data_IF_543379898258
#
_entry.id   IF_543379898258
#
_cell.length_a   1.000
_cell.length_b   1.000
_cell.length_c   1.000
_cell.angle_alpha   90.00
_cell.angle_beta   90.00
_cell.angle_gamma   90.00
#
_symmetry.space_group_name_H-M   'P 1'
#
loop_
_entity.id
_entity.type
_entity.pdbx_description
1 polymer ?
#
# COMPACT_ATOMS: atom_id res chain seq x y z
N UNK A 1 28.24 14.73 12.42
CA UNK A 1 27.77 13.81 11.46
C UNK A 1 28.56 14.17 10.38
N UNK A 2 30.12 13.85 10.33
CA UNK A 2 31.00 14.26 9.00
C UNK A 2 31.68 12.95 9.06
N UNK A 3 31.63 12.15 9.23
CA UNK A 3 33.05 10.69 9.23
C UNK A 3 32.36 9.85 8.03
N UNK A 4 31.20 9.25 7.98
CA UNK A 4 30.31 8.26 7.15
C UNK A 4 30.66 8.66 5.74
N UNK A 5 30.70 9.91 5.31
CA UNK A 5 30.80 9.83 4.11
C UNK A 5 32.24 9.91 3.30
N UNK A 6 33.27 10.46 4.59
CA UNK A 6 34.46 10.15 4.20
C UNK A 6 34.98 9.21 4.12
N UNK A 7 34.80 7.93 4.17
CA UNK A 7 35.41 6.13 4.48
C UNK A 7 34.55 6.21 2.84
N UNK A 8 33.46 6.14 2.23
CA UNK A 8 32.78 5.90 1.08
C UNK A 8 33.65 6.25 -0.42
N UNK A 9 34.09 7.92 -0.06
CA UNK A 9 34.98 8.14 -0.99
C UNK A 9 36.38 7.91 -1.00
N UNK A 10 37.09 7.15 0.11
CA UNK A 10 38.09 6.52 0.26
C UNK A 10 38.35 5.13 -0.74
N UNK A 11 36.69 4.93 -0.36
CA UNK A 11 36.51 3.48 -0.85
C UNK A 11 36.27 3.39 -2.02
N UNK A 12 35.94 4.01 -2.62
CA UNK A 12 35.78 4.42 -4.40
C UNK A 12 36.83 4.93 -5.21
N UNK A 13 37.96 5.72 -4.27
CA UNK A 13 39.22 6.03 -4.06
C UNK A 13 39.70 5.02 -4.76
N UNK A 14 40.08 3.88 -4.00
CA UNK A 14 40.67 2.52 -3.79
C UNK A 14 40.00 1.71 -5.28
N UNK A 15 39.13 1.90 -5.39
CA UNK A 15 38.08 0.79 -6.23
C UNK A 15 38.27 1.41 -7.59
N UNK A 16 38.63 2.44 -7.75
CA UNK A 16 38.96 3.09 -9.14
C UNK A 16 40.61 2.71 -9.38
N UNK A 17 41.24 3.09 -8.41
CA UNK A 17 43.02 2.59 -8.55
C UNK A 17 43.08 1.05 -8.37
N UNK A 18 42.19 0.66 -8.16
CA UNK A 18 41.98 -1.28 -8.35
C UNK A 18 41.59 -1.70 -9.37
N UNK A 19 40.29 -1.32 -10.23
CA UNK A 19 39.80 -1.34 -11.50
C UNK A 19 40.70 -1.23 -12.61
N UNK A 20 41.90 0.11 -12.53
CA UNK A 20 42.99 0.67 -13.72
C UNK A 20 44.33 -0.08 -13.17
N UNK A 21 44.33 -1.16 -12.55
CA UNK A 21 45.37 -1.75 -11.84
C UNK A 21 45.09 -3.30 -12.75
N UNK A 22 43.95 -3.77 -12.56
CA UNK A 22 43.62 -4.83 -12.94
C UNK A 22 43.43 -4.99 -14.57
N UNK A 23 42.84 -3.91 -15.26
CA UNK A 23 43.29 -3.76 -16.68
C UNK A 23 44.67 -3.88 -17.45
N UNK A 24 45.94 -4.30 -16.45
CA UNK A 24 47.29 -3.91 -16.95
C UNK A 24 47.32 -5.63 -17.55
N UNK A 25 46.91 -6.32 -17.53
CA UNK A 25 46.96 -7.87 -17.74
C UNK A 25 46.60 -8.42 -19.18
N UNK A 26 46.35 -7.24 -19.63
CA UNK A 26 45.39 -7.54 -21.17
C UNK A 26 45.70 -6.71 -21.99
N UNK A 27 46.63 -6.53 -22.99
CA UNK A 27 47.36 -5.66 -24.12
C UNK A 27 48.19 -4.64 -23.99
N UNK A 28 49.51 -4.65 -24.86
CA UNK A 28 50.60 -4.23 -24.59
C UNK A 28 50.74 -2.34 -25.03
N UNK A 29 49.46 -1.83 -24.82
CA UNK A 29 49.24 -0.62 -24.95
C UNK A 29 49.72 0.30 -24.00
N UNK A 30 50.34 1.44 -23.69
CA UNK A 30 51.00 2.14 -22.54
C UNK A 30 49.39 2.91 -22.02
N UNK A 31 48.53 2.62 -21.91
CA UNK A 31 47.29 2.86 -20.94
C UNK A 31 48.13 4.17 -19.88
N UNK A 32 48.10 5.55 -20.29
CA UNK A 32 48.46 6.46 -19.10
C UNK A 32 47.63 6.36 -18.10
N UNK A 33 48.38 6.29 -16.75
CA UNK A 33 48.05 6.64 -15.68
C UNK A 33 47.58 7.58 -15.52
N UNK A 34 46.07 8.14 -15.18
CA UNK A 34 45.61 9.18 -14.99
C UNK A 34 46.37 10.00 -14.01
N UNK A 35 46.28 11.53 -14.65
CA UNK A 35 47.17 11.99 -14.07
C UNK A 35 46.48 12.62 -12.83
N UNK A 36 47.58 13.22 -11.29
CA UNK A 36 46.84 13.49 -10.20
C UNK A 36 46.22 15.17 -10.10
N UNK A 37 46.16 15.02 -11.22
CA UNK A 37 44.90 16.82 -11.46
C UNK A 37 43.34 15.82 -12.06
N UNK A 38 43.27 14.83 -12.76
CA UNK A 38 42.56 14.40 -13.41
C UNK A 38 41.86 13.73 -12.24
N UNK A 39 42.52 12.36 -11.74
CA UNK A 39 42.16 12.51 -9.91
C UNK A 39 41.19 12.75 -9.32
N UNK A 40 41.98 14.21 -8.83
CA UNK A 40 41.57 15.40 -8.45
C UNK A 40 39.70 15.76 -8.56
N UNK A 41 40.20 16.19 -9.94
CA UNK A 41 39.49 16.36 -10.83
C UNK A 41 37.68 15.68 -10.62
N UNK A 42 37.89 14.16 -11.01
CA UNK A 42 36.69 12.82 -10.76
C UNK A 42 36.36 12.95 -9.37
N UNK A 43 37.51 12.99 -8.51
CA UNK A 43 37.11 12.90 -6.71
C UNK A 43 35.94 14.15 -6.39
N UNK A 44 36.75 15.49 -7.10
CA UNK A 44 35.30 16.78 -6.58
C UNK A 44 34.39 16.54 -7.48
N UNK A 45 34.17 16.18 -8.58
CA UNK A 45 32.63 15.84 -9.66
C UNK A 45 32.12 15.04 -8.82
N UNK A 46 32.65 13.71 -8.75
CA UNK A 46 31.89 12.57 -7.57
C UNK A 46 31.51 13.07 -6.00
N UNK A 47 32.40 14.06 -4.83
CA UNK A 47 31.78 14.38 -4.12
C UNK A 47 30.89 16.19 -4.38
N UNK A 48 30.86 16.73 -5.55
CA UNK A 48 29.73 17.32 -5.85
C UNK A 48 28.88 17.01 -6.19
N UNK A 49 28.56 15.74 -7.10
CA UNK A 49 27.39 14.66 -7.79
C UNK A 49 26.86 14.25 -6.33
N UNK A 50 27.90 14.00 -5.34
CA UNK A 50 27.29 13.31 -4.02
C UNK A 50 26.71 13.94 -3.31
N UNK A 51 27.15 15.06 -2.70
CA UNK A 51 26.49 16.27 -2.47
C UNK A 51 25.05 16.97 -3.27
N UNK A 52 25.23 17.02 -4.43
CA UNK A 52 23.94 16.96 -5.28
C UNK A 52 22.76 16.20 -5.20
N UNK A 53 23.36 14.94 -4.59
CA UNK A 53 22.32 13.72 -5.07
C UNK A 53 22.08 13.11 -2.97
N UNK A 54 22.29 14.40 -2.22
CA UNK A 54 22.49 13.91 -0.92
C UNK A 54 21.06 14.30 -0.05
N UNK A 55 20.38 12.71 0.32
CA UNK A 55 18.97 12.73 -0.14
C UNK A 55 18.12 13.45 1.40
N UNK A 56 18.90 13.00 2.10
CA UNK A 56 18.32 13.82 3.60
C UNK A 56 18.60 15.55 3.62
N UNK A 57 19.71 16.13 2.67
CA UNK A 57 19.74 17.06 2.57
C UNK A 57 18.34 17.99 1.53
N UNK A 58 17.98 17.47 0.62
CA UNK A 58 16.46 17.67 -0.08
C UNK A 58 15.24 17.62 0.95
N UNK A 59 15.28 16.29 1.86
CA UNK A 59 14.30 16.10 2.30
C UNK A 59 14.21 17.80 3.25
N UNK A 60 15.31 17.76 3.65
CA UNK A 60 15.70 19.24 5.06
C UNK A 60 14.77 20.17 4.25
N UNK A 61 15.05 20.55 2.59
CA UNK A 61 15.00 21.83 2.39
C UNK A 61 13.55 21.82 1.80
N UNK A 62 12.96 20.67 1.61
CA UNK A 62 11.11 20.57 1.02
C UNK A 62 10.45 20.54 2.52
N UNK A 63 10.97 19.85 3.18
CA UNK A 63 10.57 20.39 4.82
C UNK A 63 10.32 21.78 5.20
N UNK A 64 11.32 22.01 5.00
CA UNK A 64 11.36 23.75 5.18
C UNK A 64 10.88 24.43 5.07
N UNK A 65 10.64 24.32 3.16
CA UNK A 65 9.45 24.84 2.39
C UNK A 65 8.37 24.67 2.94
N UNK A 66 7.87 23.25 3.07
CA UNK A 66 6.27 23.24 3.99
C UNK A 66 6.11 23.83 5.11
N UNK A 67 7.34 24.24 5.63
CA UNK A 67 7.06 24.92 7.15
C UNK A 67 6.51 26.91 6.91
N UNK A 68 7.27 26.99 5.98
CA UNK A 68 6.99 28.69 5.51
C UNK A 68 5.71 28.84 4.38
N UNK A 69 5.29 27.64 3.83
CA UNK A 69 4.02 28.01 3.39
C UNK A 69 2.62 27.76 3.60
N UNK A 70 1.69 28.85 3.04
CA UNK A 70 0.63 28.78 4.17
C UNK A 70 -0.20 27.61 3.32
N UNK A 71 -1.58 27.21 3.84
CA UNK A 71 -2.26 25.94 3.79
C UNK A 71 -3.19 26.18 3.07
N UNK A 72 -3.79 27.30 2.71
CA UNK A 72 -4.37 27.70 1.60
C UNK A 72 -4.70 27.72 -0.04
N UNK A 73 -5.65 27.52 -0.32
CA UNK A 73 -6.32 26.80 -1.87
C UNK A 73 -5.68 28.05 -3.02
N UNK A 74 -5.02 28.77 -2.32
CA UNK A 74 -3.48 29.92 -3.78
C UNK A 74 -2.86 29.29 -3.41
N UNK A 75 -2.00 28.04 -2.56
CA UNK A 75 -1.04 27.49 -2.51
C UNK A 75 -0.59 26.37 -2.67
N UNK A 76 -1.89 25.78 -3.35
CA UNK A 76 -2.03 24.19 -3.73
C UNK A 76 -0.77 24.02 -4.53
N UNK A 77 -0.94 24.80 -5.68
CA UNK A 77 0.52 24.26 -6.61
C UNK A 77 1.79 24.54 -6.52
N UNK A 78 1.92 25.17 -5.23
CA UNK A 78 3.46 25.37 -4.81
C UNK A 78 3.54 24.16 -3.47
N UNK A 79 2.57 23.79 -2.88
CA UNK A 79 2.00 22.60 -2.67
C UNK A 79 2.11 21.12 -2.84
N UNK A 80 1.85 21.07 -4.08
CA UNK A 80 2.15 20.04 -5.04
C UNK A 80 3.60 19.64 -5.28
N UNK A 81 4.30 20.71 -6.52
CA UNK A 81 5.54 20.65 -6.64
C UNK A 81 6.53 20.24 -4.99
N UNK A 82 6.22 20.39 -3.76
CA UNK A 82 6.95 20.37 -2.88
C UNK A 82 6.66 18.66 -2.60
N UNK A 83 5.49 18.46 -2.91
CA UNK A 83 5.30 16.54 -2.55
C UNK A 83 5.93 16.15 -3.55
N UNK A 84 5.58 16.29 -5.09
CA UNK A 84 6.18 15.56 -6.13
C UNK A 84 7.99 15.72 -5.80
N UNK A 85 8.11 16.78 -5.58
CA UNK A 85 9.45 16.11 -5.12
C UNK A 85 9.89 15.09 -3.78
N UNK A 86 8.80 15.49 -3.12
CA UNK A 86 9.07 14.55 -1.82
C UNK A 86 8.50 13.28 -2.16
N UNK A 87 7.88 12.77 -3.11
CA UNK A 87 7.36 11.67 -3.32
C UNK A 87 8.35 10.74 -3.93
N UNK A 88 9.19 11.22 -4.99
CA UNK A 88 10.69 10.52 -5.26
C UNK A 88 11.70 10.29 -3.91
N UNK A 89 11.86 10.86 -3.52
CA UNK A 89 12.59 10.71 -2.01
C UNK A 89 12.14 9.62 -1.25
N UNK A 90 10.61 10.07 -0.74
CA UNK A 90 9.91 9.04 0.57
C UNK A 90 9.92 7.52 -0.17
N UNK A 91 10.16 7.10 -1.29
CA UNK A 91 9.68 6.09 -1.74
C UNK A 91 11.16 4.87 -0.86
N UNK A 92 12.30 5.27 -0.80
CA UNK A 92 13.22 4.64 -0.25
C UNK A 92 12.84 4.90 1.17
N UNK A 93 12.64 4.02 2.16
CA UNK A 93 12.77 3.60 3.33
C UNK A 93 12.76 4.22 4.66
N UNK A 94 14.43 4.34 3.88
CA UNK A 94 15.19 5.39 5.25
C UNK A 94 14.94 6.51 4.76
N UNK A 95 15.06 6.99 3.89
CA UNK A 95 14.32 8.50 3.39
C UNK A 95 13.06 8.68 4.16
N UNK A 96 12.21 7.77 4.33
CA UNK A 96 11.18 7.83 4.53
C UNK A 96 10.97 7.83 6.16
N UNK A 97 11.72 7.65 7.02
CA UNK A 97 11.93 7.91 8.18
C UNK A 97 13.18 8.38 8.60
N UNK A 98 13.67 9.32 7.29
CA UNK A 98 14.84 10.30 8.00
C UNK A 98 13.51 11.27 7.43
N UNK A 99 12.73 11.64 6.96
CA UNK A 99 11.71 12.47 6.61
C UNK A 99 10.54 12.61 7.98
N UNK A 100 10.60 11.54 8.86
CA UNK A 100 9.54 11.71 10.04
C UNK A 100 10.76 12.53 11.03
N UNK A 101 12.06 11.84 10.90
CA UNK A 101 13.07 12.79 11.97
C UNK A 101 12.73 14.18 11.87
N UNK A 102 13.14 14.55 10.56
CA UNK A 102 13.30 15.71 10.35
C UNK A 102 11.94 16.61 10.91
N UNK A 103 10.81 15.92 10.96
CA UNK A 103 9.52 16.54 11.48
C UNK A 103 8.28 16.70 10.16
N UNK A 104 8.66 16.10 9.09
CA UNK A 104 7.97 15.97 8.19
C UNK A 104 6.37 15.43 8.30
N UNK A 105 6.63 15.07 9.06
CA UNK A 105 5.36 14.02 9.54
C UNK A 105 4.26 15.14 10.30
N UNK A 106 4.79 16.17 11.37
CA UNK A 106 4.04 17.29 11.78
C UNK A 106 3.87 18.14 10.60
N UNK A 107 4.15 18.79 9.64
CA UNK A 107 4.11 19.04 8.55
C UNK A 107 2.63 18.37 8.09
N UNK A 108 2.95 17.55 7.45
CA UNK A 108 1.63 16.61 7.08
C UNK A 108 0.72 16.63 8.23
N UNK A 109 0.53 16.17 9.11
CA UNK A 109 -0.87 16.41 9.80
C UNK A 109 -1.04 18.09 9.94
N UNK A 110 -0.66 18.81 10.06
CA UNK A 110 -0.80 20.51 9.85
C UNK A 110 -1.25 20.92 8.88
N UNK A 111 -1.06 20.33 7.38
CA UNK A 111 -1.94 20.59 6.18
C UNK A 111 -3.09 19.83 6.05
N UNK A 112 -2.80 18.59 6.76
CA UNK A 112 -4.56 17.76 6.90
C UNK A 112 -5.55 18.92 7.32
N UNK A 113 -4.66 19.34 8.32
CA UNK A 113 -6.06 20.40 9.26
C UNK A 113 -6.49 21.41 8.25
N UNK A 114 -6.31 21.52 7.21
CA UNK A 114 -6.57 22.76 6.03
C UNK A 114 -7.75 23.15 5.53
N UNK A 115 -8.53 24.04 5.69
CA UNK A 115 -10.46 23.73 5.67
C UNK A 115 -10.19 23.76 3.80
N UNK A 116 -8.86 23.11 2.77
CA UNK A 116 -9.08 23.20 1.58
C UNK A 116 -8.81 21.60 1.45
N UNK A 117 -9.87 21.03 0.91
CA UNK A 117 -9.73 19.52 0.43
C UNK A 117 -8.40 19.31 -0.62
N UNK A 118 -8.54 20.37 -1.54
CA UNK A 118 -7.14 20.05 -2.52
C UNK A 118 -5.98 20.21 -1.85
N UNK A 119 -5.89 21.03 -0.69
CA UNK A 119 -4.44 21.20 0.36
C UNK A 119 -4.03 19.42 0.59
N UNK A 120 -5.37 19.25 1.57
CA UNK A 120 -5.59 17.96 2.30
C UNK A 120 -5.17 17.25 1.28
N UNK A 121 -5.92 16.66 -0.18
CA UNK A 121 -5.58 15.93 -0.68
C UNK A 121 -3.94 15.82 -1.17
N UNK A 122 -3.53 16.92 -1.91
CA UNK A 122 -1.98 16.50 -2.08
C UNK A 122 -1.26 16.34 -0.88
N UNK A 123 -1.38 16.86 0.02
CA UNK A 123 -0.54 16.30 1.16
C UNK A 123 -0.38 15.08 1.82
N UNK A 124 -1.79 14.50 1.26
CA UNK A 124 -2.55 12.75 2.29
C UNK A 124 -1.48 12.48 0.56
N UNK A 125 -0.88 12.59 -0.35
CA UNK A 125 -0.49 11.63 -1.14
C UNK A 125 1.20 10.75 -0.34
N UNK A 126 1.67 11.62 0.21
CA UNK A 126 3.13 11.07 1.38
C UNK A 126 2.76 9.95 2.25
N UNK A 127 1.28 10.14 2.68
CA UNK A 127 0.85 9.06 3.52
C UNK A 127 1.24 7.85 3.25
N UNK A 128 0.59 6.97 2.27
CA UNK A 128 1.04 5.76 1.53
C UNK A 128 2.17 5.45 1.49
N UNK A 129 3.28 6.18 0.86
CA UNK A 129 4.70 6.43 0.53
C UNK A 129 5.37 6.05 1.26
N UNK A 130 5.35 6.85 3.04
CA UNK A 130 5.75 7.03 3.94
C UNK A 130 5.80 5.39 5.05
N UNK A 131 4.00 5.30 5.08
CA UNK A 131 3.46 3.72 5.65
C UNK A 131 3.41 2.74 5.02
N UNK A 132 3.69 2.75 4.12
CA UNK A 132 3.41 1.07 3.03
C UNK A 132 4.69 0.29 3.38
N UNK A 133 4.65 -0.88 4.08
CA UNK A 133 5.67 -1.97 4.60
C UNK A 133 7.07 -1.06 4.97
N UNK A 134 6.33 0.06 5.58
CA UNK A 134 7.65 0.89 6.85
C UNK A 134 7.20 0.44 8.36
N UNK A 135 7.21 -0.33 8.75
CA UNK A 135 7.25 -0.70 10.85
C UNK A 135 7.98 0.70 11.18
N UNK A 136 8.61 0.66 11.11
CA UNK A 136 9.41 2.19 12.02
C UNK A 136 8.64 3.52 11.93
N UNK A 137 8.15 3.44 10.61
CA UNK A 137 6.92 4.97 10.21
C UNK A 137 6.13 4.67 10.70
N UNK A 138 5.47 3.60 10.53
CA UNK A 138 4.35 2.72 11.34
C UNK A 138 3.78 3.26 13.00
N UNK A 139 4.83 2.56 13.57
CA UNK A 139 4.96 3.06 14.81
C UNK A 139 5.05 4.71 15.10
N UNK A 140 6.04 5.17 14.21
CA UNK A 140 5.83 7.05 14.48
C UNK A 140 4.72 7.63 14.16
N UNK A 141 3.63 6.93 13.69
CA UNK A 141 2.40 7.18 12.69
C UNK A 141 1.68 6.96 14.50
N UNK A 142 1.54 5.71 14.78
CA UNK A 142 0.89 5.79 16.33
C UNK A 142 1.05 6.38 17.17
N UNK A 143 1.83 7.33 17.73
CA UNK A 143 2.22 7.99 18.47
C UNK A 143 1.74 9.23 18.18
N UNK A 144 0.95 9.38 17.21
CA UNK A 144 0.12 10.62 16.65
C UNK A 144 -1.79 10.65 16.61
N UNK A 145 -2.04 11.79 16.57
CA UNK A 145 -3.27 11.83 16.14
C UNK A 145 -3.70 11.41 14.81
N UNK A 146 -3.32 10.70 13.50
CA UNK A 146 -3.08 10.88 12.05
C UNK A 146 -4.00 9.61 11.98
N UNK A 147 -3.81 8.61 12.87
CA UNK A 147 -5.03 7.54 12.31
C UNK A 147 -6.27 8.00 12.58
N UNK A 148 -6.50 8.13 14.13
CA UNK A 148 -7.99 8.99 14.23
C UNK A 148 -8.46 9.97 13.49
N UNK A 149 -8.05 10.82 13.07
CA UNK A 149 -7.69 11.42 12.06
C UNK A 149 -8.22 11.47 10.85
N UNK A 150 -7.67 10.16 10.15
CA UNK A 150 -7.89 10.03 8.91
C UNK A 150 -9.24 9.55 9.20
N UNK A 151 -10.08 8.27 10.24
CA UNK A 151 -10.91 7.65 10.37
C UNK A 151 -12.28 9.11 10.26
N UNK A 152 -11.83 10.29 10.80
CA UNK A 152 -13.01 11.00 11.02
C UNK A 152 -13.10 11.59 10.04
N UNK A 153 -11.91 11.81 8.88
CA UNK A 153 -11.79 12.71 7.50
C UNK A 153 -13.52 11.79 6.84
N UNK A 154 -13.54 10.05 6.85
CA UNK A 154 -14.52 9.20 6.34
C UNK A 154 -15.58 9.57 6.65
N UNK A 155 -15.83 10.62 7.87
CA UNK A 155 -17.47 11.11 8.38
C UNK A 155 -17.67 12.50 8.18
N UNK A 156 -16.53 13.07 7.35
CA UNK A 156 -16.77 14.51 6.90
C UNK A 156 -18.11 14.26 6.12
N UNK A 157 -18.79 15.26 6.05
CA UNK A 157 -19.88 15.39 5.41
C UNK A 157 -20.19 16.14 3.74
N UNK A 158 -18.97 16.94 4.32
CA UNK A 158 -19.08 17.87 2.83
C UNK A 158 -17.32 17.43 2.27
N UNK A 159 -16.80 16.45 2.38
CA UNK A 159 -15.71 15.58 2.19
C UNK A 159 -15.37 15.21 0.66
N UNK A 160 -14.63 15.75 -0.22
CA UNK A 160 -14.57 15.56 -1.87
C UNK A 160 -14.58 13.73 -1.42
N UNK A 161 -15.08 13.07 -2.83
CA UNK A 161 -14.60 11.80 -3.14
C UNK A 161 -13.35 11.52 -3.24
N UNK A 162 -12.19 12.53 -3.80
CA UNK A 162 -11.10 12.39 -4.11
C UNK A 162 -10.52 12.28 -2.38
N UNK A 163 -10.99 13.18 -1.40
CA UNK A 163 -10.22 13.13 -0.20
C UNK A 163 -10.51 11.93 0.36
N UNK A 164 -11.79 11.35 0.42
CA UNK A 164 -11.97 10.24 1.24
C UNK A 164 -11.07 9.17 0.21
N UNK A 165 -10.78 9.11 -0.90
CA UNK A 165 -10.09 8.17 -1.58
C UNK A 165 -8.51 8.05 -0.91
N UNK A 166 -8.06 9.15 -0.97
CA UNK A 166 -6.78 9.47 0.01
C UNK A 166 -6.65 9.08 1.23
N UNK A 167 -7.71 9.21 1.84
CA UNK A 167 -7.74 8.76 3.59
C UNK A 167 -7.74 7.36 3.78
N UNK A 168 -8.74 6.61 2.91
CA UNK A 168 -8.97 5.07 2.83
C UNK A 168 -7.24 4.79 2.07
N UNK A 169 -6.69 5.26 1.53
CA UNK A 169 -5.32 4.55 0.70
C UNK A 169 -4.36 4.67 1.98
N UNK A 170 -4.52 5.95 2.79
CA UNK A 170 -3.78 6.21 3.89
C UNK A 170 -3.65 5.00 5.10
N UNK A 171 -5.59 4.70 5.19
CA UNK A 171 -5.27 4.07 6.41
C UNK A 171 -4.85 2.88 6.21
N UNK A 172 -5.05 2.18 5.07
CA UNK A 172 -4.41 1.07 4.25
C UNK A 172 -3.69 0.76 4.83
N UNK A 173 -2.53 1.83 4.02
CA UNK A 173 -0.86 1.60 3.96
C UNK A 173 -0.40 1.56 5.74
N UNK A 174 -1.29 2.43 6.92
CA UNK A 174 -0.89 2.54 8.22
C UNK A 174 -1.09 1.13 8.58
N UNK A 175 -1.89 0.18 8.53
CA UNK A 175 -2.85 -0.78 9.36
C UNK A 175 -2.18 -1.60 8.71
N UNK A 176 -1.76 -2.23 7.69
CA UNK A 176 -1.31 -3.36 6.36
C UNK A 176 0.16 -3.90 7.31
N UNK A 177 0.31 -5.09 7.61
CA UNK A 177 1.08 -5.89 7.91
C UNK A 177 2.33 -5.21 9.13
N UNK A 178 1.25 -4.64 10.01
CA UNK A 178 1.51 -4.07 11.20
C UNK A 178 0.28 -4.34 12.38
N UNK A 179 0.43 -5.41 13.10
CA UNK A 179 -0.39 -5.89 13.98
C UNK A 179 -0.89 -4.48 15.30
N UNK A 180 0.00 -3.55 15.81
CA UNK A 180 -0.67 -2.84 16.70
C UNK A 180 -1.07 -1.89 15.95
N UNK A 181 -0.67 -1.37 14.86
CA UNK A 181 -1.49 -0.33 13.78
C UNK A 181 -3.23 -0.44 13.97
N UNK A 182 -3.05 -2.14 12.92
CA UNK A 182 -4.75 -2.98 13.25
C UNK A 182 -5.06 -2.68 14.24
N UNK A 183 -5.04 -3.36 15.42
CA UNK A 183 -5.40 -3.30 16.70
C UNK A 183 -5.91 -2.02 17.08
N UNK A 184 -5.41 -0.46 17.25
CA UNK A 184 -5.66 0.77 17.15
C UNK A 184 -7.17 1.48 16.41
N UNK A 185 -6.79 0.58 15.04
CA UNK A 185 -8.25 1.09 13.76
C UNK A 185 -8.87 0.13 14.43
N UNK A 186 -8.56 -1.08 14.74
CA UNK A 186 -10.01 -1.99 15.46
C UNK A 186 -10.68 -1.30 16.10
N UNK A 187 -9.87 -0.46 17.48
CA UNK A 187 -10.45 -0.08 18.61
C UNK A 187 -11.31 1.04 17.84
N UNK A 188 -11.06 2.10 17.17
CA UNK A 188 -11.43 3.25 16.66
C UNK A 188 -12.65 2.31 15.55
N UNK A 189 -13.16 0.97 15.68
CA UNK A 189 -14.44 0.67 15.35
C UNK A 189 -14.02 1.41 13.52
N UNK A 190 -12.71 1.16 13.07
CA UNK A 190 -12.60 1.18 11.91
C UNK A 190 -13.25 0.26 10.74
N UNK A 191 -13.57 -0.87 10.80
CA UNK A 191 -14.39 -1.39 9.59
C UNK A 191 -15.90 -1.28 9.93
N UNK A 192 -16.21 -0.81 10.70
CA UNK A 192 -17.67 -0.04 10.73
C UNK A 192 -17.59 1.00 9.97
N UNK A 193 -16.65 1.99 10.20
CA UNK A 193 -16.75 3.37 9.90
C UNK A 193 -16.29 3.00 8.24
N UNK A 194 -15.62 2.43 7.57
CA UNK A 194 -15.54 1.68 6.44
C UNK A 194 -16.53 1.08 5.48
N UNK A 195 -17.64 0.19 6.47
CA UNK A 195 -19.19 -0.25 5.84
C UNK A 195 -20.45 0.89 6.18
N UNK A 196 -19.91 1.90 7.20
CA UNK A 196 -20.44 3.23 6.62
C UNK A 196 -20.74 4.21 5.49
N UNK A 197 -18.95 4.53 5.42
CA UNK A 197 -18.77 5.12 3.86
C UNK A 197 -19.31 4.40 2.74
N UNK A 198 -18.64 2.88 2.50
CA UNK A 198 -19.69 2.33 1.55
C UNK A 198 -21.07 2.39 1.27
N UNK A 199 -21.53 1.93 2.90
CA UNK A 199 -23.12 2.62 1.94
C UNK A 199 -23.54 4.36 1.61
N UNK A 200 -23.03 4.86 2.20
CA UNK A 200 -22.94 6.50 1.89
C UNK A 200 -22.75 6.22 0.05
N UNK A 201 -21.52 6.05 -0.56
CA UNK A 201 -21.27 5.48 -1.30
C UNK A 201 -21.95 5.14 -2.49
N UNK A 202 -22.77 4.04 -2.37
CA UNK A 202 -23.47 3.16 -3.01
C UNK A 202 -24.70 4.00 -3.34
N UNK A 203 -25.38 4.41 -2.08
CA UNK A 203 -26.68 5.38 -2.11
C UNK A 203 -26.50 6.76 -2.97
N UNK A 204 -25.47 7.36 -2.93
CA UNK A 204 -24.96 8.36 -4.12
C UNK A 204 -24.34 8.08 -5.01
N UNK A 205 -24.17 7.09 -5.87
CA UNK A 205 -23.40 6.27 -7.03
C UNK A 205 -22.26 6.72 -7.01
N UNK A 206 -21.45 6.85 -6.13
CA UNK A 206 -20.22 6.74 -5.99
C UNK A 206 -19.26 5.73 -5.72
N UNK A 207 -19.44 4.80 -6.98
CA UNK A 207 -18.91 3.45 -7.96
C UNK A 207 -17.39 3.60 -7.20
N UNK A 208 -16.50 4.43 -7.93
CA UNK A 208 -15.10 4.12 -7.71
C UNK A 208 -14.57 4.29 -6.18
N UNK A 209 -15.38 5.28 -5.40
CA UNK A 209 -15.25 5.34 -3.95
C UNK A 209 -15.65 3.98 -3.05
N UNK A 210 -16.38 3.15 -3.91
CA UNK A 210 -17.58 2.17 -3.19
C UNK A 210 -16.21 0.89 -3.62
N UNK A 211 -15.78 1.04 -4.96
CA UNK A 211 -15.05 0.19 -5.39
C UNK A 211 -13.68 -0.05 -4.58
N UNK A 212 -13.20 1.57 -3.96
CA UNK A 212 -11.86 1.36 -3.36
C UNK A 212 -12.17 0.95 -2.05
N UNK A 213 -13.07 0.88 -1.58
CA UNK A 213 -13.36 0.33 -0.31
C UNK A 213 -13.37 -1.13 -0.02
N UNK A 214 -13.85 -1.84 -1.09
CA UNK A 214 -13.54 -3.24 -1.05
C UNK A 214 -12.76 -3.56 -1.72
N UNK A 215 -11.53 -2.90 -2.60
CA UNK A 215 -10.10 -3.23 -2.51
C UNK A 215 -9.59 -3.68 -1.34
N UNK A 216 -9.55 -2.09 -0.51
CA UNK A 216 -8.59 -1.79 0.78
C UNK A 216 -9.64 -2.39 1.63
N UNK A 217 -10.04 -3.29 2.33
CA UNK A 217 -11.34 -4.08 3.02
C UNK A 217 -10.58 -5.57 2.82
N UNK A 218 -10.58 -5.77 1.12
CA UNK A 218 -9.89 -6.63 1.16
C UNK A 218 -8.45 -6.84 1.03
N UNK A 219 -7.34 -6.12 1.04
CA UNK A 219 -5.80 -5.87 1.26
C UNK A 219 -5.59 -6.22 3.01
N UNK A 220 -6.78 -5.57 3.78
CA UNK A 220 -6.21 -5.38 4.91
C UNK A 220 -6.80 -7.40 5.37
N UNK A 221 -7.63 -7.73 4.49
CA UNK A 221 -7.92 -9.55 5.15
C UNK A 221 -6.99 -9.81 4.51
N UNK A 222 -5.74 -9.58 3.71
CA UNK A 222 -5.09 -10.52 2.66
C UNK A 222 -4.21 -10.21 4.12
N UNK A 223 -3.81 -9.09 4.36
CA UNK A 223 -2.85 -8.90 5.32
C UNK A 223 -2.73 -9.70 6.44
N UNK A 224 -4.09 -9.96 7.41
CA UNK A 224 -4.30 -10.76 8.30
C UNK A 224 -4.31 -11.99 8.18
N UNK A 225 -4.37 -12.82 7.09
CA UNK A 225 -4.04 -13.94 6.94
C UNK A 225 -5.29 -14.84 7.69
N UNK A 226 -4.74 -15.44 8.76
CA UNK A 226 -5.44 -15.98 9.71
C UNK A 226 -6.10 -15.40 10.78
N UNK A 227 -5.86 -14.51 10.70
CA UNK A 227 -6.40 -13.42 12.28
C UNK A 227 -7.78 -12.96 11.29
N UNK A 228 -8.02 -12.82 9.86
CA UNK A 228 -9.44 -12.51 9.30
C UNK A 228 -10.53 -12.58 10.27
N UNK A 229 -10.13 -14.26 10.44
CA UNK A 229 -11.65 -14.71 11.00
C UNK A 229 -12.21 -13.70 12.75
N UNK A 230 -11.03 -13.76 12.97
CA UNK A 230 -11.34 -12.80 14.48
C UNK A 230 -12.42 -11.66 14.61
N UNK A 231 -11.99 -10.95 13.18
CA UNK A 231 -12.38 -9.39 12.85
C UNK A 231 -13.82 -9.29 11.90
N UNK A 232 -14.52 -10.06 11.41
CA UNK A 232 -15.64 -10.28 10.99
C UNK A 232 -15.84 -9.64 9.22
N UNK A 233 -14.47 -9.79 8.92
CA UNK A 233 -13.97 -8.72 7.61
C UNK A 233 -14.52 -9.52 6.53
N UNK A 234 -14.47 -11.11 6.67
CA UNK A 234 -15.22 -11.80 5.36
C UNK A 234 -16.44 -11.40 5.13
N UNK A 235 -17.35 -11.53 6.12
CA UNK A 235 -18.92 -11.12 6.51
C UNK A 235 -18.97 -9.90 5.83
N UNK A 236 -18.46 -9.09 6.14
CA UNK A 236 -18.47 -7.29 5.39
C UNK A 236 -18.41 -7.70 3.94
N UNK A 237 -17.35 -7.94 3.73
CA UNK A 237 -17.12 -8.23 2.40
C UNK A 237 -17.91 -8.57 1.24
N UNK A 238 -18.33 -9.47 1.73
CA UNK A 238 -19.77 -9.96 0.91
C UNK A 238 -20.97 -9.51 0.97
N UNK A 239 -21.26 -8.72 1.94
CA UNK A 239 -22.37 -8.06 2.15
C UNK A 239 -22.37 -6.82 0.96
N UNK A 240 -20.52 -6.43 1.31
CA UNK A 240 -20.56 -5.08 0.01
C UNK A 240 -20.65 -5.37 -1.21
N UNK A 241 -19.79 -6.43 -1.47
CA UNK A 241 -19.70 -6.98 -2.93
C UNK A 241 -21.08 -7.22 -2.86
N UNK A 242 -21.80 -8.35 -2.90
CA UNK A 242 -23.36 -8.27 -3.19
C UNK A 242 -23.98 -6.99 -3.51
N UNK A 243 -23.43 -5.72 -3.05
CA UNK A 243 -24.37 -4.12 -3.78
C UNK A 243 -23.66 -3.85 -5.05
N UNK A 244 -22.60 -4.19 -5.47
CA UNK A 244 -22.24 -3.82 -6.40
C UNK A 244 -22.31 -4.66 -8.05
N UNK A 245 -22.18 -4.25 -8.90
CA UNK A 245 -22.55 -5.03 -10.55
C UNK A 245 -20.86 -6.39 -10.64
N UNK A 246 -21.24 -7.31 -11.45
CA UNK A 246 -20.11 -8.28 -11.24
C UNK A 246 -19.00 -7.70 -12.06
N UNK A 247 -18.86 -6.27 -12.84
CA UNK A 247 -18.20 -5.50 -13.44
C UNK A 247 -17.39 -4.89 -12.71
N UNK A 248 -17.32 -4.60 -11.50
CA UNK A 248 -16.94 -3.84 -10.15
C UNK A 248 -15.62 -4.49 -10.41
N UNK A 249 -14.72 -3.68 -10.75
CA UNK A 249 -13.09 -4.18 -10.13
C UNK A 249 -12.57 -4.14 -8.50
N UNK A 250 -13.65 -3.69 -7.89
CA UNK A 250 -14.00 -4.84 -6.40
C UNK A 250 -14.42 -6.06 -6.16
N UNK A 251 -15.46 -6.18 -6.90
CA UNK A 251 -15.66 -7.27 -7.17
C UNK A 251 -14.95 -8.72 -7.53
N UNK A 252 -14.20 -8.39 -8.81
CA UNK A 252 -12.92 -9.07 -9.80
C UNK A 252 -11.74 -9.43 -8.30
N UNK A 253 -11.27 -8.35 -7.95
CA UNK A 253 -10.50 -7.94 -7.02
C UNK A 253 -10.44 -8.70 -5.50
N UNK A 254 -12.00 -8.94 -4.38
CA UNK A 254 -12.13 -9.81 -4.06
C UNK A 254 -12.33 -11.33 -4.51
N UNK A 255 -12.84 -11.35 -5.79
CA UNK A 255 -12.74 -12.67 -6.38
C UNK A 255 -11.43 -13.74 -6.16
N UNK A 256 -10.77 -12.83 -6.60
CA UNK A 256 -9.09 -13.40 -7.04
C UNK A 256 -8.46 -13.34 -5.32
N UNK A 257 -9.14 -12.52 -4.04
CA UNK A 257 -8.30 -13.42 -3.34
C UNK A 257 -9.27 -14.14 -2.56
N UNK A 258 -10.74 -14.18 -2.81
CA UNK A 258 -11.14 -15.36 -2.72
C UNK A 258 -10.73 -16.71 -2.89
N UNK A 259 -10.88 -16.67 -4.28
CA UNK A 259 -10.43 -18.14 -5.52
C UNK A 259 -8.83 -18.42 -4.66
N UNK A 260 -7.73 -17.50 -4.71
CA UNK A 260 -6.32 -17.84 -3.73
C UNK A 260 -6.72 -18.61 -2.68
N UNK A 261 -7.80 -18.17 -1.47
CA UNK A 261 -7.47 -18.51 -0.22
C UNK A 261 -8.70 -19.49 -0.16
N UNK A 262 -9.57 -19.58 -0.83
CA UNK A 262 -10.58 -21.45 -1.07
C UNK A 262 -9.43 -22.36 -0.87
N UNK A 263 -9.62 -23.49 -0.23
CA UNK A 263 -8.80 -24.62 -0.46
C UNK A 263 -9.53 -25.65 -1.45
N UNK A 264 -8.90 -26.18 -1.98
CA UNK A 264 -8.86 -27.59 -2.65
C UNK A 264 -8.99 -28.59 -1.60
N UNK A 265 -9.93 -29.41 -1.58
CA UNK A 265 -9.84 -30.93 -0.97
C UNK A 265 -9.74 -31.75 -1.94
N UNK A 266 -8.67 -31.59 -2.72
CA UNK A 266 -7.87 -32.88 -3.54
C UNK A 266 -6.36 -32.47 -3.84
N UNK A 267 -5.59 -32.67 -3.34
CA UNK A 267 -4.45 -33.61 -4.04
C UNK A 267 -3.20 -33.93 -3.07
N UNK A 268 -3.19 -35.25 -3.27
CA UNK A 268 -2.54 -36.06 -2.33
C UNK A 268 -0.82 -35.25 -2.09
N UNK A 269 0.08 -35.95 -0.99
CA UNK A 269 1.10 -36.66 -0.46
C UNK A 269 2.38 -35.96 -1.20
N UNK A 270 2.79 -34.80 -1.09
CA UNK A 270 4.17 -34.35 -0.76
C UNK A 270 4.09 -33.23 0.41
N UNK A 271 5.23 -33.74 1.17
CA UNK A 271 5.35 -32.88 2.12
C UNK A 271 5.96 -31.30 1.84
N UNK A 272 5.59 -30.36 1.56
CA UNK A 272 5.48 -28.85 1.47
C UNK A 272 4.02 -28.56 2.27
N UNK A 273 4.15 -27.86 3.78
CA UNK A 273 3.35 -27.49 4.56
C UNK A 273 3.79 -25.83 3.81
N UNK A 274 2.45 -25.63 2.70
CA UNK A 274 2.25 -24.14 2.15
C UNK A 274 1.31 -23.69 4.01
N UNK A 275 2.00 -23.21 4.67
CA UNK A 275 1.65 -22.29 5.96
C UNK A 275 0.38 -21.22 5.30
N UNK A 276 0.07 -21.41 4.22
CA UNK A 276 -0.84 -20.39 3.40
C UNK A 276 -2.27 -20.26 4.36
N UNK A 277 -2.76 -19.37 4.55
CA UNK A 277 -4.34 -18.71 5.01
C UNK A 277 -5.15 -19.81 3.72
N UNK A 278 -6.44 -20.55 4.77
CA UNK A 278 -7.13 -21.18 3.75
C UNK A 278 -8.42 -21.04 4.83
N UNK A 279 -9.80 -20.52 3.73
CA UNK A 279 -10.96 -19.66 4.17
C UNK A 279 -12.01 -20.99 4.30
N UNK A 280 -12.21 -21.48 5.92
CA UNK A 280 -12.51 -22.37 6.43
C UNK A 280 -14.03 -22.08 6.19
N UNK A 281 -14.92 -22.73 5.44
CA UNK A 281 -16.32 -22.38 5.28
C UNK A 281 -17.06 -22.63 6.09
N UNK A 282 -16.74 -23.81 6.73
CA UNK A 282 -17.44 -23.87 8.44
C UNK A 282 -17.86 -23.27 9.26
N UNK A 283 -16.93 -22.34 9.28
CA UNK A 283 -17.12 -21.35 10.44
C UNK A 283 -17.58 -19.92 10.33
N UNK A 284 -18.34 -19.83 8.86
CA UNK A 284 -19.26 -19.25 8.46
C UNK A 284 -20.49 -18.95 9.33
N UNK A 285 -21.33 -18.12 9.45
CA UNK A 285 -22.64 -17.94 9.34
C UNK A 285 -23.47 -18.19 8.56
N UNK A 286 -24.58 -19.23 8.67
CA UNK A 286 -25.48 -19.39 7.76
C UNK A 286 -25.73 -18.66 6.84
N UNK A 287 -26.38 -16.64 7.10
CA UNK A 287 -26.00 -15.94 5.98
C UNK A 287 -25.03 -15.88 5.33
N UNK A 288 -24.08 -15.32 5.88
CA UNK A 288 -22.44 -15.73 5.34
C UNK A 288 -22.08 -16.60 4.11
N UNK A 289 -22.84 -17.75 4.75
CA UNK A 289 -22.61 -19.24 3.42
C UNK A 289 -23.70 -18.58 2.58
N UNK A 290 -24.42 -18.19 2.90
CA UNK A 290 -25.62 -17.83 1.54
C UNK A 290 -24.93 -16.81 0.52
N UNK A 291 -24.70 -15.96 1.30
CA UNK A 291 -23.75 -14.46 0.53
C UNK A 291 -23.08 -15.04 -0.21
N UNK A 292 -21.77 -15.90 0.61
CA UNK A 292 -20.61 -16.42 -0.06
C UNK A 292 -21.21 -17.10 -1.52
N UNK A 293 -22.42 -17.94 -1.38
CA UNK A 293 -22.67 -18.85 -2.98
C UNK A 293 -23.15 -18.03 -3.63
N UNK A 294 -23.95 -16.53 -3.33
CA UNK A 294 -24.92 -16.09 -4.27
C UNK A 294 -23.33 -14.91 -4.79
N UNK A 295 -22.56 -14.45 -4.32
CA UNK A 295 -21.38 -13.62 -5.05
C UNK A 295 -20.60 -14.55 -5.92
N UNK A 296 -20.04 -15.79 -5.64
CA UNK A 296 -19.22 -16.84 -6.52
C UNK A 296 -20.05 -17.10 -8.16
N UNK A 297 -21.34 -17.61 -7.41
CA UNK A 297 -22.47 -17.54 -8.57
C UNK A 297 -22.62 -16.79 -10.07
N UNK A 298 -22.65 -15.58 -9.59
CA UNK A 298 -22.69 -14.31 -9.97
C UNK A 298 -21.31 -14.09 -10.32
N UNK A 299 -20.29 -14.55 -9.78
CA UNK A 299 -19.18 -13.43 -10.50
C UNK A 299 -18.23 -14.53 -11.45
N UNK A 300 -18.58 -15.88 -11.07
CA UNK A 300 -17.99 -16.49 -11.93
C UNK A 300 -18.91 -16.63 -13.35
N UNK A 301 -19.98 -16.71 -13.55
CA UNK A 301 -20.91 -16.10 -14.40
C UNK A 301 -20.40 -14.85 -15.46
N UNK A 302 -19.80 -13.99 -14.89
CA UNK A 302 -19.14 -12.81 -15.16
C UNK A 302 -17.52 -13.21 -15.88
N UNK A 303 -17.26 -13.76 -14.92
CA UNK A 303 -15.55 -14.35 -15.23
C UNK A 303 -15.66 -15.29 -16.62
N UNK A 304 -16.72 -16.05 -16.61
CA UNK A 304 -16.96 -17.51 -17.75
C UNK A 304 -17.17 -16.43 -18.87
N UNK A 305 -18.22 -15.12 -19.09
CA UNK A 305 -18.35 -14.47 -20.50
C UNK A 305 -17.00 -13.95 -20.52
N UNK A 306 -15.98 -13.58 -19.66
CA UNK A 306 -14.61 -12.56 -20.43
C UNK A 306 -13.65 -13.67 -20.98
N UNK A 307 -13.93 -15.08 -20.19
CA UNK A 307 -12.84 -16.36 -21.07
C UNK A 307 -13.98 -17.15 -21.62
N UNK A 308 -12.99 -17.17 -23.02
CA UNK A 308 -13.75 -17.84 -24.39
C UNK A 308 -13.36 -19.58 -23.92
N UNK A 309 -13.91 -20.21 -22.33
CA UNK A 309 -13.73 -21.19 -21.97
C UNK A 309 -14.81 -22.15 -22.05
N UNK A 310 -14.63 -23.17 -22.28
CA UNK A 310 -16.43 -24.15 -22.22
C UNK A 310 -16.58 -24.31 -20.87
N UNK A 311 -18.32 -23.44 -21.02
CA UNK A 311 -18.76 -23.56 -20.02
C UNK A 311 -18.87 -25.09 -18.90
N UNK A 312 -19.07 -25.98 -19.27
CA UNK A 312 -18.79 -27.52 -18.38
C UNK A 312 -18.09 -28.04 -18.22
N UNK A 313 -16.88 -27.79 -18.10
CA UNK A 313 -14.70 -27.97 -17.59
C UNK A 313 -15.21 -27.62 -16.36
N UNK A 314 -15.59 -26.34 -16.13
CA UNK A 314 -15.73 -25.52 -14.91
C UNK A 314 -16.99 -25.23 -14.20
N UNK A 315 -18.19 -25.92 -14.51
CA UNK A 315 -19.03 -26.51 -13.62
C UNK A 315 -18.77 -27.83 -12.99
N UNK A 316 -18.19 -28.75 -13.79
CA UNK A 316 -17.86 -29.96 -12.83
C UNK A 316 -16.83 -29.99 -11.82
N UNK A 317 -15.88 -28.89 -12.33
CA UNK A 317 -14.90 -28.43 -10.87
C UNK A 317 -15.59 -27.87 -9.97
N UNK A 318 -16.71 -27.46 -10.32
CA UNK A 318 -17.70 -26.26 -9.04
C UNK A 318 -18.14 -27.54 -8.42
N UNK A 319 -19.09 -28.20 -9.15
CA UNK A 319 -19.97 -29.52 -8.67
C UNK A 319 -19.20 -30.39 -7.45
N UNK A 320 -18.39 -30.59 -8.44
CA UNK A 320 -16.52 -31.70 -7.19
C UNK A 320 -16.45 -31.13 -6.10
N UNK A 321 -16.40 -29.87 -6.27
CA UNK A 321 -15.59 -28.96 -5.11
C UNK A 321 -16.93 -28.93 -4.67
N UNK A 322 -17.53 -28.41 -4.71
CA UNK A 322 -18.92 -28.07 -4.13
C UNK A 322 -19.54 -29.77 -2.82
N UNK A 323 -19.70 -30.40 -3.65
CA UNK A 323 -19.63 -32.11 -3.05
C UNK A 323 -19.07 -32.49 -2.41
N UNK A 324 -17.24 -32.54 -2.83
CA UNK A 324 -16.46 -32.88 -1.66
C UNK A 324 -16.09 -32.13 -0.62
N UNK A 325 -16.92 -31.07 -0.41
CA UNK A 325 -17.68 -30.06 0.87
C UNK A 325 -19.06 -30.92 1.99
N UNK A 326 -19.29 -31.84 1.04
CA UNK A 326 -20.24 -32.48 1.66
C UNK A 326 -21.68 -32.00 1.87
N UNK A 327 -22.18 -31.47 1.29
CA UNK A 327 -23.80 -30.80 1.45
C UNK A 327 -24.64 -32.21 1.18
N UNK A 328 -24.57 -32.94 1.85
CA UNK A 328 -25.81 -34.17 1.68
C UNK A 328 -26.82 -33.46 3.08
N UNK A 329 -28.30 -33.41 2.90
CA UNK A 329 -29.78 -33.16 3.24
C UNK A 329 -29.81 -31.64 3.94
N UNK A 330 -30.90 -31.16 2.76
CA UNK A 330 -31.70 -30.42 3.04
C UNK A 330 -32.37 -30.73 1.36
N UNK A 331 -33.52 -31.10 1.26
CA UNK A 331 -34.64 -31.08 0.22
C UNK A 331 -35.24 -29.53 0.15
#
# INVERSE_FOLDING_TARGET
MGEQNTASLQCLSKLLCLAQSANVESSGEANQLLSKQDQKFIENAVAEAMHLADPVKHLSKNIEQLKLIAKTEDDVTSIKQIVDNLEELVCDMDCAADFCKLGGLVEVIRFLKSDSDSVRCEIARLIPLLAQNNPNVQDIILETDLLPYLLNVLEEINASEELLMKALSSLSSIIRAHEKAFSQFHQLKGLERIENVFQKAVNVHQFNLANKIILITTSIALSLGSDVKQYNILPILLRMTLQLTSDSTGCSYFFEYVMNNIMDKAVDNNDLESDGFKINFMELDNQSKQHFRDFLKRQMNYEKQLSYEDPDEMNMVLDEKCQAGNFEDIK
#
